data_IF_057331997199
#
_entry.id   IF_057331997199
#
_cell.length_a   1.000
_cell.length_b   1.000
_cell.length_c   1.000
_cell.angle_alpha   90.00
_cell.angle_beta   90.00
_cell.angle_gamma   90.00
#
_symmetry.space_group_name_H-M   'P 1'
#
loop_
_entity.id
_entity.type
_entity.pdbx_description
1 polymer ?
#
# COMPACT_ATOMS: atom_id res chain seq x y z
N UNK A 1 9.87 -6.94 1.49
CA UNK A 1 8.52 -6.81 1.92
C UNK A 1 8.30 -5.30 0.59
N UNK A 2 9.17 -4.24 0.96
CA UNK A 2 9.37 -3.37 -0.73
C UNK A 2 9.48 -3.77 -1.48
N UNK A 3 10.48 -4.59 -1.83
CA UNK A 3 10.66 -5.14 -3.67
C UNK A 3 9.84 -5.68 -3.97
N UNK A 4 8.65 -6.37 -3.37
CA UNK A 4 7.17 -6.93 -3.35
C UNK A 4 6.11 -5.92 -4.02
N UNK A 5 6.37 -4.41 -3.03
CA UNK A 5 5.23 -3.39 -3.53
C UNK A 5 5.74 -3.32 -4.78
N UNK A 6 6.94 -2.95 -5.03
CA UNK A 6 7.41 -2.43 -6.17
C UNK A 6 7.10 -3.12 -7.45
N UNK A 7 7.40 -4.94 -7.31
CA UNK A 7 6.95 -5.87 -8.30
C UNK A 7 5.09 -4.79 -8.54
N UNK A 8 4.66 -4.86 -7.61
CA UNK A 8 2.48 -4.58 -7.80
C UNK A 8 3.03 -2.72 -9.04
N UNK A 9 4.01 -2.10 -8.92
CA UNK A 9 4.72 -1.05 -10.35
C UNK A 9 4.55 -1.38 -11.63
N UNK A 10 5.46 -3.24 -11.37
CA UNK A 10 5.49 -3.22 -13.01
C UNK A 10 4.49 -4.19 -13.03
N UNK A 11 3.35 -4.68 -12.45
CA UNK A 11 2.46 -5.55 -13.03
C UNK A 11 1.18 -4.42 -13.21
N UNK A 12 1.21 -3.45 -12.85
CA UNK A 12 0.28 -2.03 -12.87
C UNK A 12 0.40 -1.34 -14.33
N UNK A 13 1.81 -1.60 -14.14
CA UNK A 13 2.20 -0.66 -15.92
C UNK A 13 1.96 -1.57 -16.85
N UNK A 14 1.84 -3.17 -16.73
CA UNK A 14 2.18 -4.24 -17.75
C UNK A 14 0.36 -4.12 -18.03
N UNK A 15 -0.45 -3.64 -17.30
CA UNK A 15 -2.25 -3.89 -16.95
C UNK A 15 -2.21 -2.84 -18.39
N UNK A 16 -1.60 -1.57 -17.81
CA UNK A 16 -1.60 -0.73 -18.75
C UNK A 16 -1.25 -0.98 -20.41
N UNK A 17 -0.33 -1.87 -20.57
CA UNK A 17 0.27 -1.65 -22.02
C UNK A 17 -0.94 -2.91 -22.75
N UNK A 18 -1.38 -4.10 -21.38
CA UNK A 18 -2.47 -5.04 -21.94
C UNK A 18 -3.32 -4.34 -22.65
N UNK A 19 -4.06 -2.97 -21.32
CA UNK A 19 -5.26 -2.03 -22.09
C UNK A 19 -4.60 -1.43 -23.52
N UNK A 20 -3.65 -1.33 -23.49
CA UNK A 20 -3.05 -0.46 -24.89
C UNK A 20 -3.34 -1.30 -25.91
N UNK A 21 -2.66 -2.50 -26.09
CA UNK A 21 -3.05 -3.46 -26.93
C UNK A 21 -4.31 -3.47 -27.39
N UNK A 22 -4.99 -2.83 -27.15
CA UNK A 22 -6.87 -3.27 -27.57
C UNK A 22 -6.68 -2.38 -28.95
N UNK A 23 -5.22 -1.47 -28.77
CA UNK A 23 -5.36 -0.39 -30.63
C UNK A 23 -4.50 -1.47 -31.56
N UNK A 24 -3.42 -2.28 -31.06
CA UNK A 24 -3.06 -3.03 -31.81
C UNK A 24 -3.45 -2.86 -32.75
N UNK A 25 -2.57 -2.76 -34.30
CA UNK A 25 -2.79 -3.62 -35.69
C UNK A 25 -3.59 -4.75 -35.53
N UNK A 26 -4.15 -5.67 -35.99
CA UNK A 26 -3.73 -7.05 -36.46
C UNK A 26 -4.36 -7.50 -37.64
N UNK A 27 -4.07 -8.64 -38.13
CA UNK A 27 -4.77 -9.70 -39.19
C UNK A 27 -5.61 -11.02 -39.10
N UNK A 28 -6.34 -11.04 -39.74
CA UNK A 28 -7.52 -11.46 -39.89
C UNK A 28 -7.47 -12.58 -40.96
N UNK A 29 -7.74 -13.59 -41.07
CA UNK A 29 -7.98 -14.41 -42.23
C UNK A 29 -9.10 -15.55 -42.37
N UNK A 30 -9.99 -15.22 -43.21
CA UNK A 30 -11.45 -16.32 -42.92
C UNK A 30 -10.92 -16.91 -44.67
N UNK A 31 -11.36 -17.94 -44.39
CA UNK A 31 -11.63 -18.87 -45.31
C UNK A 31 -12.82 -20.06 -45.25
N UNK A 32 -13.74 -19.77 -46.51
CA UNK A 32 -14.78 -20.53 -46.18
C UNK A 32 -14.64 -21.70 -47.88
N UNK A 33 -14.88 -22.81 -47.50
CA UNK A 33 -15.12 -23.82 -48.68
C UNK A 33 -16.46 -24.38 -48.55
N UNK A 34 -17.48 -24.34 -49.52
CA UNK A 34 -18.44 -25.44 -49.71
C UNK A 34 -18.19 -26.25 -50.81
N UNK A 35 -17.60 -27.85 -49.77
CA UNK A 35 -17.13 -29.14 -50.18
C UNK A 35 -18.21 -30.09 -50.53
N UNK A 36 -19.40 -29.66 -50.52
CA UNK A 36 -20.99 -30.08 -51.23
C UNK A 36 -21.73 -29.31 -51.07
N UNK A 37 -22.54 -29.71 -52.41
CA UNK A 37 -24.17 -28.66 -52.09
C UNK A 37 -24.54 -28.81 -54.05
N UNK A 38 -25.31 -27.22 -54.12
CA UNK A 38 -25.67 -27.57 -55.69
C UNK A 38 -24.74 -26.46 -56.23
N UNK A 39 -23.80 -25.77 -55.61
CA UNK A 39 -21.98 -25.44 -56.02
C UNK A 39 -21.07 -25.27 -55.95
N UNK A 40 -20.08 -25.24 -55.94
CA UNK A 40 -18.81 -25.66 -55.54
C UNK A 40 -17.89 -23.32 -55.74
N UNK A 41 -17.73 -23.45 -54.23
CA UNK A 41 -16.98 -22.27 -54.32
C UNK A 41 -16.06 -22.30 -52.63
N UNK A 42 -14.90 -21.54 -53.13
CA UNK A 42 -13.79 -20.99 -52.26
C UNK A 42 -13.88 -19.78 -51.93
N UNK A 43 -13.63 -19.00 -50.99
CA UNK A 43 -12.98 -17.98 -50.86
C UNK A 43 -12.18 -17.98 -49.66
N UNK A 44 -11.11 -16.91 -49.62
CA UNK A 44 -9.96 -16.59 -48.86
C UNK A 44 -10.71 -14.95 -47.98
N UNK A 45 -10.33 -14.73 -47.41
CA UNK A 45 -10.34 -12.88 -47.24
C UNK A 45 -9.37 -12.28 -45.94
N UNK A 46 -8.08 -11.74 -46.49
CA UNK A 46 -7.01 -11.14 -45.20
C UNK A 46 -7.32 -9.51 -44.98
N UNK A 47 -7.59 -9.46 -43.89
CA UNK A 47 -7.78 -7.98 -43.50
C UNK A 47 -6.65 -7.88 -42.53
N UNK A 48 -6.12 -6.58 -42.57
CA UNK A 48 -5.25 -5.78 -41.59
C UNK A 48 -6.32 -5.47 -41.27
N UNK A 49 -6.54 -4.55 -40.10
CA UNK A 49 -7.31 -3.49 -39.48
C UNK A 49 -6.13 -2.80 -38.43
N UNK A 50 -6.25 -1.61 -38.48
CA UNK A 50 -5.79 -0.69 -37.72
C UNK A 50 -6.87 0.11 -36.70
N UNK A 51 -6.77 0.06 -35.48
CA UNK A 51 -8.04 0.72 -34.76
C UNK A 51 -7.14 1.94 -34.54
N UNK A 52 -7.97 3.33 -34.52
CA UNK A 52 -7.49 4.50 -33.88
C UNK A 52 -7.91 4.53 -32.31
N UNK A 53 -7.25 5.27 -31.50
CA UNK A 53 -6.95 5.45 -30.69
C UNK A 53 -7.57 6.37 -29.55
N UNK A 54 -7.72 7.70 -30.82
CA UNK A 54 -8.48 9.07 -30.50
C UNK A 54 -10.09 9.39 -30.45
N UNK A 55 -10.32 8.35 -31.53
CA UNK A 55 -11.79 8.49 -31.74
C UNK A 55 -12.23 6.92 -32.27
N UNK A 56 -13.69 5.74 -32.16
CA UNK A 56 -14.05 5.04 -32.21
C UNK A 56 -13.94 4.96 -34.03
N UNK A 57 -13.16 3.90 -34.27
CA UNK A 57 -13.27 3.94 -35.86
C UNK A 57 -11.60 2.97 -36.05
N UNK A 58 -11.51 2.81 -37.20
CA UNK A 58 -10.25 1.60 -37.77
C UNK A 58 -9.98 1.85 -39.60
N UNK A 59 -9.20 2.11 -39.55
CA UNK A 59 -8.68 2.19 -41.31
C UNK A 59 -8.47 0.59 -41.40
N UNK A 60 -8.57 -0.41 -42.63
CA UNK A 60 -8.36 -1.45 -42.63
C UNK A 60 -7.96 -1.77 -44.75
N UNK A 61 -7.18 -2.88 -44.81
CA UNK A 61 -6.90 -2.88 -46.35
C UNK A 61 -7.61 -4.41 -45.98
N UNK A 62 -7.71 -5.27 -46.84
CA UNK A 62 -8.43 -6.27 -47.25
C UNK A 62 -8.38 -7.00 -48.96
N UNK A 63 -7.81 -8.13 -48.76
CA UNK A 63 -7.31 -8.82 -50.08
C UNK A 63 -8.50 -10.06 -50.10
N UNK A 64 -9.09 -10.50 -51.01
CA UNK A 64 -10.20 -11.54 -51.23
C UNK A 64 -9.69 -12.02 -52.52
N UNK A 65 -9.70 -13.29 -52.40
CA UNK A 65 -9.60 -14.37 -53.54
C UNK A 65 -10.74 -15.40 -53.63
N UNK A 66 -11.20 -15.49 -54.50
CA UNK A 66 -12.34 -16.60 -54.77
C UNK A 66 -12.22 -17.62 -56.09
N UNK A 67 -12.76 -18.91 -55.96
CA UNK A 67 -12.38 -19.63 -56.69
C UNK A 67 -13.91 -20.00 -56.72
N UNK A 68 -14.52 -20.67 -57.89
CA UNK A 68 -16.05 -21.44 -58.22
C UNK A 68 -17.03 -20.77 -58.61
N UNK A 69 -18.02 -21.47 -58.95
CA UNK A 69 -19.23 -20.87 -59.54
C UNK A 69 -20.23 -20.60 -58.31
N UNK A 70 -20.08 -19.16 -57.98
CA UNK A 70 -20.89 -18.48 -57.00
C UNK A 70 -22.32 -18.33 -57.60
N UNK A 71 -23.40 -18.91 -56.90
CA UNK A 71 -25.11 -17.89 -57.48
C UNK A 71 -25.00 -16.94 -57.40
N UNK A 72 -26.34 -15.97 -57.82
CA UNK A 72 -26.15 -14.28 -57.87
C UNK A 72 -26.13 -13.83 -56.41
N UNK A 73 -27.19 -14.55 -55.44
CA UNK A 73 -27.48 -14.45 -53.79
C UNK A 73 -25.88 -14.40 -53.02
N UNK A 74 -25.11 -14.99 -53.91
CA UNK A 74 -22.97 -14.87 -52.78
C UNK A 74 -22.52 -14.32 -54.32
N UNK A 75 -22.74 -13.43 -55.08
CA UNK A 75 -21.85 -12.81 -55.86
C UNK A 75 -21.14 -12.09 -55.35
N UNK A 76 -21.36 -11.65 -53.85
CA UNK A 76 -20.68 -10.68 -53.60
C UNK A 76 -19.16 -11.84 -52.84
N UNK A 77 -18.98 -12.59 -52.85
CA UNK A 77 -17.91 -13.40 -52.52
C UNK A 77 -17.09 -13.77 -54.12
N UNK A 78 -17.54 -13.56 -55.48
CA UNK A 78 -17.07 -13.48 -56.61
C UNK A 78 -15.84 -12.48 -57.00
N UNK A 79 -14.63 -13.19 -56.79
CA UNK A 79 -13.49 -12.17 -57.64
C UNK A 79 -12.99 -12.25 -58.80
N UNK A 80 -11.83 -11.34 -59.98
CA UNK A 80 -11.33 -11.64 -60.88
C UNK A 80 -10.19 -12.78 -60.44
N UNK A 81 -9.12 -13.61 -61.16
CA UNK A 81 -7.96 -14.43 -61.39
C UNK A 81 -7.28 -14.31 -59.84
N UNK A 82 -6.95 -12.89 -60.10
CA UNK A 82 -6.37 -12.27 -59.02
C UNK A 82 -6.75 -11.91 -57.72
N UNK A 83 -8.28 -11.57 -57.60
CA UNK A 83 -8.63 -11.57 -56.08
C UNK A 83 -8.79 -9.98 -56.44
N UNK A 84 -9.35 -9.57 -55.12
CA UNK A 84 -10.29 -8.37 -54.97
C UNK A 84 -8.94 -7.37 -53.73
N UNK A 85 -8.23 -6.36 -54.02
CA UNK A 85 -7.66 -5.48 -52.77
C UNK A 85 -8.79 -4.28 -52.48
N UNK A 86 -8.96 -3.74 -51.69
CA UNK A 86 -9.97 -3.00 -50.72
C UNK A 86 -9.29 -2.08 -49.69
N UNK A 87 -9.78 -0.76 -49.19
CA UNK A 87 -8.66 -0.03 -48.56
C UNK A 87 -10.12 0.82 -47.94
N UNK A 88 -10.85 0.41 -46.57
CA UNK A 88 -11.99 1.40 -45.94
C UNK A 88 -11.10 1.63 -44.57
N UNK A 89 -13.02 2.09 -44.35
CA UNK A 89 -12.73 2.97 -43.13
C UNK A 89 -13.67 2.58 -42.30
N UNK A 90 -13.96 2.49 -40.97
CA UNK A 90 -15.29 1.89 -40.16
C UNK A 90 -15.09 3.00 -39.01
N UNK A 91 -16.34 3.84 -38.71
CA UNK A 91 -16.75 4.90 -37.86
C UNK A 91 -17.56 4.47 -37.26
N UNK A 92 -18.06 4.83 -35.65
CA UNK A 92 -19.01 4.80 -34.63
C UNK A 92 -19.29 6.25 -34.91
N UNK A 93 -20.45 6.76 -35.41
CA UNK A 93 -21.14 8.00 -35.46
C UNK A 93 -21.46 8.40 -34.05
N UNK A 94 -22.77 7.75 -33.51
CA UNK A 94 -23.64 8.04 -32.31
C UNK A 94 -22.87 7.37 -31.12
N UNK A 95 -23.53 5.60 -30.75
CA UNK A 95 -23.01 4.88 -29.68
C UNK A 95 -21.48 4.85 -30.03
N UNK A 96 -20.63 4.38 -28.62
CA UNK A 96 -18.95 4.75 -29.23
C UNK A 96 -18.32 5.56 -29.54
N UNK A 97 -18.85 6.84 -30.56
CA UNK A 97 -18.14 7.63 -31.19
C UNK A 97 -16.47 7.78 -29.75
N UNK A 98 -17.10 8.67 -28.98
CA UNK A 98 -16.03 9.50 -28.27
C UNK A 98 -15.42 8.30 -27.02
N UNK A 99 -16.29 7.59 -26.78
CA UNK A 99 -16.29 6.96 -25.31
C UNK A 99 -16.55 5.37 -25.31
N UNK A 100 -15.76 4.83 -25.94
CA UNK A 100 -16.33 2.59 -25.83
C UNK A 100 -15.33 2.41 -25.10
N UNK A 101 -15.55 0.79 -24.82
CA UNK A 101 -15.40 0.00 -23.63
C UNK A 101 -13.46 0.19 -23.72
N UNK A 102 -12.88 -0.26 -25.05
CA UNK A 102 -11.61 0.08 -25.50
C UNK A 102 -10.69 1.33 -24.62
N UNK A 103 -11.31 2.19 -25.03
CA UNK A 103 -10.95 4.09 -24.44
C UNK A 103 -10.92 3.67 -22.99
N UNK A 104 -12.17 3.44 -22.34
CA UNK A 104 -12.88 3.22 -20.45
C UNK A 104 -11.65 2.74 -20.03
N UNK A 105 -11.80 1.12 -20.69
CA UNK A 105 -10.41 -0.01 -20.00
C UNK A 105 -8.90 0.62 -20.05
N UNK A 106 -8.82 1.79 -21.23
CA UNK A 106 -7.16 1.88 -21.24
C UNK A 106 -6.70 3.39 -19.72
N UNK A 107 -8.35 4.25 -20.02
CA UNK A 107 -8.15 4.91 -19.14
C UNK A 107 -8.09 4.58 -17.85
N UNK A 108 -8.63 3.36 -17.27
CA UNK A 108 -8.77 3.18 -16.03
C UNK A 108 -7.67 2.17 -15.62
N UNK A 109 -7.01 1.75 -16.99
CA UNK A 109 -5.59 0.88 -16.50
C UNK A 109 -4.43 2.36 -15.98
N UNK A 110 -4.59 3.29 -16.56
CA UNK A 110 -3.79 4.32 -16.49
C UNK A 110 -3.96 4.99 -15.13
N UNK A 111 -5.51 5.12 -14.75
CA UNK A 111 -5.96 5.06 -13.23
C UNK A 111 -5.36 4.26 -11.94
N UNK A 112 -5.52 3.06 -12.47
CA UNK A 112 -4.98 2.22 -11.68
C UNK A 112 -3.48 2.18 -11.47
N UNK A 113 -2.55 2.26 -12.21
CA UNK A 113 -1.33 2.34 -12.05
C UNK A 113 -1.28 3.85 -11.25
N UNK A 114 -2.03 5.08 -11.22
CA UNK A 114 -1.56 6.05 -9.99
C UNK A 114 -1.96 5.30 -8.82
N UNK A 115 -3.07 4.92 -8.72
CA UNK A 115 -3.89 3.94 -7.33
C UNK A 115 -3.28 3.35 -6.70
N UNK A 116 -2.34 2.31 -7.53
CA UNK A 116 -1.32 1.43 -6.99
C UNK A 116 -0.18 2.19 -5.98
N UNK A 117 0.22 3.35 -7.16
CA UNK A 117 1.09 4.45 -6.85
C UNK A 117 1.09 4.83 -5.13
N UNK A 118 -0.08 5.36 -4.95
CA UNK A 118 -0.93 5.83 -3.97
C UNK A 118 -1.05 4.72 -2.80
N UNK A 119 -1.34 3.43 -2.68
CA UNK A 119 -1.68 2.43 -1.89
C UNK A 119 0.35 1.72 -2.00
N UNK A 120 1.15 1.86 -2.39
CA UNK A 120 2.57 1.67 -2.31
C UNK A 120 3.00 2.56 -1.27
N UNK A 121 2.53 4.00 -1.55
CA UNK A 121 3.39 4.82 -0.61
C UNK A 121 2.33 4.42 1.41
N UNK A 122 0.91 4.04 1.16
CA UNK A 122 0.82 3.40 1.72
C UNK A 122 1.22 2.74 2.79
N UNK A 123 1.50 1.35 2.04
CA UNK A 123 2.10 0.21 2.77
C UNK A 123 3.63 0.36 3.17
N UNK A 124 4.41 1.44 2.19
CA UNK A 124 5.55 1.68 2.80
C UNK A 124 5.54 2.26 4.07
N UNK A 125 4.75 3.71 4.23
CA UNK A 125 4.26 4.25 5.48
C UNK A 125 4.21 3.46 6.59
N UNK A 126 3.30 2.34 6.16
CA UNK A 126 2.98 1.15 7.24
C UNK A 126 4.10 0.30 7.78
N UNK A 127 4.69 -0.01 6.96
CA UNK A 127 6.17 -0.96 6.97
C UNK A 127 7.06 -0.06 7.57
N UNK A 128 7.74 1.50 7.63
CA UNK A 128 8.54 2.03 8.48
C UNK A 128 7.79 2.12 9.68
N UNK A 129 6.74 2.02 10.19
CA UNK A 129 6.02 2.30 11.08
C UNK A 129 6.42 1.16 12.22
N UNK A 130 6.05 0.14 11.40
CA UNK A 130 6.52 -1.15 12.16
C UNK A 130 7.49 -1.34 12.33
N UNK A 131 8.51 -1.32 11.74
CA UNK A 131 9.82 -1.46 11.93
C UNK A 131 10.49 -0.30 12.67
N UNK A 132 10.05 0.66 12.66
CA UNK A 132 10.79 2.15 13.85
C UNK A 132 10.22 1.48 15.01
N UNK A 133 8.78 0.87 14.99
CA UNK A 133 8.13 0.71 16.33
C UNK A 133 8.77 -0.33 17.14
N UNK A 134 9.30 -1.48 16.72
CA UNK A 134 10.09 -2.84 16.97
C UNK A 134 11.70 -2.18 17.48
N UNK A 135 12.30 -1.10 16.81
CA UNK A 135 13.30 -0.87 17.09
C UNK A 135 13.09 0.20 18.54
N UNK A 136 12.43 1.07 18.44
CA UNK A 136 11.96 1.69 19.95
C UNK A 136 11.53 0.97 20.85
N UNK A 137 10.51 -0.51 20.89
CA UNK A 137 10.71 -1.28 21.78
C UNK A 137 12.05 -2.19 22.13
N UNK A 138 12.64 -2.70 21.04
CA UNK A 138 14.26 -2.91 21.73
C UNK A 138 15.09 -2.05 22.11
N UNK A 139 14.96 -0.72 21.91
CA UNK A 139 15.40 0.24 22.88
C UNK A 139 15.07 0.05 24.45
N UNK A 140 13.61 0.30 24.43
CA UNK A 140 13.11 0.79 25.73
C UNK A 140 13.38 -1.02 26.33
N UNK A 141 13.71 -2.17 26.07
CA UNK A 141 13.85 -2.80 27.07
C UNK A 141 15.45 -3.12 27.07
N UNK A 142 16.03 -2.70 26.02
CA UNK A 142 18.17 -2.78 26.21
C UNK A 142 17.98 -1.99 27.33
N UNK A 143 17.49 -0.46 27.93
CA UNK A 143 17.89 0.49 28.73
C UNK A 143 17.72 0.28 29.95
N UNK A 144 15.81 -0.67 29.91
CA UNK A 144 15.69 -1.15 31.33
C UNK A 144 16.49 -2.44 31.93
N UNK A 145 17.18 -3.40 30.79
CA UNK A 145 17.91 -4.30 31.45
C UNK A 145 19.28 -3.77 31.63
N UNK A 146 19.82 -2.44 31.26
CA UNK A 146 21.14 -1.75 32.06
C UNK A 146 20.80 -1.23 32.86
N UNK A 147 19.45 -0.51 33.41
CA UNK A 147 19.29 -0.04 34.50
C UNK A 147 19.35 -0.67 35.12
N UNK A 148 18.34 -1.83 35.32
CA UNK A 148 18.20 -3.07 36.42
C UNK A 148 19.89 -3.76 36.73
N UNK A 149 20.22 -3.77 35.54
CA UNK A 149 22.03 -4.85 36.24
C UNK A 149 22.23 -3.74 36.96
N UNK A 150 22.79 -2.15 36.28
CA UNK A 150 23.97 -1.36 37.58
C UNK A 150 23.20 -1.48 38.58
N UNK A 151 21.98 -1.59 39.11
CA UNK A 151 21.16 -1.30 40.05
C UNK A 151 21.20 -3.26 40.83
N UNK A 152 21.01 -4.02 40.32
CA UNK A 152 21.61 -5.60 40.92
C UNK A 152 22.74 -5.83 41.33
N UNK A 153 23.84 -4.94 40.30
CA UNK A 153 25.58 -4.93 40.80
C UNK A 153 25.92 -4.29 41.95
N UNK A 154 25.05 -3.00 41.84
CA UNK A 154 25.05 -2.38 43.75
C UNK A 154 24.67 -3.48 44.74
N UNK A 155 23.44 -3.92 44.54
CA UNK A 155 23.17 -4.76 45.61
C UNK A 155 23.57 -5.84 45.66
N UNK A 156 24.13 -6.59 44.66
CA UNK A 156 25.07 -8.19 44.72
C UNK A 156 26.48 -7.55 45.80
N UNK A 157 26.96 -6.04 45.58
CA UNK A 157 28.60 -5.61 46.18
C UNK A 157 27.60 -5.95 48.00
N UNK A 158 26.42 -5.11 48.09
CA UNK A 158 26.09 -4.85 49.34
C UNK A 158 25.86 -6.44 50.02
N UNK A 159 25.36 -7.56 49.27
CA UNK A 159 25.56 -8.60 50.00
C UNK A 159 26.47 -9.05 50.72
N UNK A 160 27.55 -9.12 49.69
CA UNK A 160 28.70 -9.42 50.34
C UNK A 160 29.56 -8.79 51.74
N UNK A 161 28.89 -7.84 51.67
CA UNK A 161 28.97 -6.68 53.54
C UNK A 161 28.09 -7.09 54.41
N UNK A 162 27.37 -7.61 54.22
CA UNK A 162 25.99 -8.19 54.53
C UNK A 162 26.29 -9.74 55.85
N UNK A 163 26.86 -10.44 54.74
CA UNK A 163 27.27 -11.85 54.79
C UNK A 163 28.54 -11.63 55.68
N UNK A 164 29.26 -11.03 56.10
CA UNK A 164 30.40 -10.33 56.83
C UNK A 164 30.11 -10.27 57.79
N UNK A 165 28.79 -9.15 57.76
CA UNK A 165 28.27 -8.60 59.30
C UNK A 165 27.30 -9.53 60.53
N UNK A 166 26.74 -10.77 59.24
CA UNK A 166 26.09 -11.44 59.77
C UNK A 166 27.12 -12.68 60.34
N UNK A 167 27.94 -12.94 59.65
CA UNK A 167 29.67 -14.00 60.31
C UNK A 167 29.67 -13.44 61.79
N UNK A 168 29.92 -11.93 61.24
CA UNK A 168 30.38 -11.68 62.96
C UNK A 168 29.25 -11.12 63.92
N UNK A 169 28.40 -11.31 63.93
CA UNK A 169 27.21 -11.27 65.02
C UNK A 169 26.61 -10.30 65.58
N UNK A 170 27.29 -9.48 63.96
CA UNK A 170 26.81 -7.36 64.29
C UNK A 170 25.22 -7.53 63.75
N UNK A 171 24.40 -8.74 63.14
CA UNK A 171 22.50 -8.82 62.60
C UNK A 171 22.43 -9.56 61.89
N UNK A 172 21.49 -10.36 63.10
CA UNK A 172 20.44 -11.31 62.73
C UNK A 172 20.49 -12.35 61.28
N UNK A 173 20.55 -13.19 61.16
CA UNK A 173 20.42 -13.84 60.00
C UNK A 173 18.95 -13.58 59.39
N UNK A 174 17.98 -13.03 59.65
CA UNK A 174 16.58 -13.13 59.25
C UNK A 174 16.97 -11.82 58.35
N UNK A 175 18.10 -10.87 58.56
CA UNK A 175 18.08 -9.61 58.04
C UNK A 175 18.85 -10.00 55.88
N UNK A 176 19.72 -10.85 56.57
CA UNK A 176 20.38 -11.32 55.51
C UNK A 176 19.42 -12.13 54.06
N UNK A 177 18.58 -13.40 54.99
CA UNK A 177 17.45 -14.10 54.31
C UNK A 177 16.62 -12.54 53.21
N UNK A 178 16.22 -11.92 54.09
CA UNK A 178 15.02 -10.83 53.33
C UNK A 178 15.88 -10.34 52.13
N UNK A 179 17.24 -9.82 52.65
CA UNK A 179 17.88 -9.01 51.41
C UNK A 179 18.46 -10.06 49.96
N UNK A 180 18.68 -11.02 50.30
CA UNK A 180 18.72 -12.05 49.36
C UNK A 180 17.47 -12.58 49.03
N UNK A 181 16.21 -12.50 49.34
CA UNK A 181 15.14 -12.57 48.67
C UNK A 181 14.45 -11.56 47.68
N UNK A 182 15.01 -10.17 48.29
CA UNK A 182 14.60 -8.95 46.93
C UNK A 182 15.72 -8.79 46.43
N UNK A 183 16.97 -9.36 46.18
CA UNK A 183 17.62 -9.79 44.94
C UNK A 183 17.40 -10.98 43.88
N UNK A 184 16.81 -11.67 44.78
CA UNK A 184 15.90 -12.83 43.80
C UNK A 184 14.81 -12.16 42.96
N UNK A 185 14.16 -11.46 43.40
CA UNK A 185 13.24 -10.52 43.29
C UNK A 185 13.92 -9.88 41.69
N UNK A 186 14.63 -8.76 42.09
CA UNK A 186 15.49 -8.04 40.86
C UNK A 186 15.98 -8.68 39.69
N UNK A 187 16.68 -10.31 40.03
CA UNK A 187 17.09 -11.07 39.13
C UNK A 187 15.93 -11.71 38.49
N UNK A 188 14.76 -11.82 39.09
CA UNK A 188 13.54 -12.30 38.38
C UNK A 188 12.94 -11.06 36.80
N UNK A 189 13.12 -10.03 37.73
CA UNK A 189 12.84 -8.98 36.64
C UNK A 189 13.67 -9.10 35.64
N UNK A 190 14.98 -8.85 36.14
CA UNK A 190 16.34 -8.96 34.91
C UNK A 190 16.25 -10.03 33.97
N UNK A 191 16.06 -11.06 34.32
CA UNK A 191 15.24 -12.29 33.29
C UNK A 191 14.12 -11.85 31.94
N UNK A 192 12.95 -11.38 33.07
CA UNK A 192 11.84 -10.97 32.13
C UNK A 192 11.99 -9.83 30.83
N UNK A 193 12.94 -8.87 31.37
CA UNK A 193 13.39 -8.15 30.98
C UNK A 193 14.39 -7.96 29.51
N UNK A 194 15.01 -8.95 29.74
CA UNK A 194 16.08 -9.59 29.08
C UNK A 194 15.17 -10.15 27.77
N UNK A 195 14.37 -11.22 28.61
CA UNK A 195 13.41 -11.77 26.99
C UNK A 195 13.02 -10.90 26.12
N UNK A 196 12.28 -10.14 27.07
CA UNK A 196 11.39 -8.83 26.25
C UNK A 196 11.91 -8.10 25.29
N UNK A 197 13.96 -7.87 25.39
CA UNK A 197 14.97 -7.44 24.78
C UNK A 197 15.15 -8.19 23.54
N UNK A 198 15.08 -9.82 23.62
CA UNK A 198 15.33 -10.33 23.01
C UNK A 198 14.65 -10.52 21.94
N UNK A 199 13.45 -11.13 22.54
CA UNK A 199 11.93 -11.15 21.53
C UNK A 199 12.02 -9.65 20.59
N UNK A 200 12.24 -8.76 20.93
CA UNK A 200 12.34 -7.08 20.19
C UNK A 200 13.36 -7.25 19.14
N UNK A 201 14.59 -7.99 19.88
CA UNK A 201 15.63 -8.11 18.52
C UNK A 201 15.07 -8.85 17.80
N UNK A 202 15.03 -10.22 17.65
CA UNK A 202 14.08 -11.27 17.10
C UNK A 202 13.17 -9.97 15.65
N UNK A 203 12.35 -9.60 16.48
CA UNK A 203 11.40 -8.93 16.10
C UNK A 203 11.65 -8.38 14.68
N UNK A 204 12.60 -7.13 15.65
CA UNK A 204 13.84 -6.27 14.69
C UNK A 204 14.42 -6.20 13.09
N UNK A 205 14.99 -8.09 13.60
CA UNK A 205 15.30 -8.65 12.24
C UNK A 205 14.70 -8.98 11.41
N UNK A 206 13.42 -8.82 11.20
CA UNK A 206 12.82 -8.76 10.07
C UNK A 206 12.95 -7.59 9.47
N UNK A 207 13.01 -6.40 9.76
CA UNK A 207 13.12 -5.39 9.07
C UNK A 207 14.20 -4.51 8.73
N UNK A 208 15.29 -5.28 9.82
CA UNK A 208 16.73 -5.11 9.22
C UNK A 208 17.68 -6.16 8.30
N UNK A 209 17.93 -5.53 7.56
CA UNK A 209 18.17 -5.96 6.07
C UNK A 209 19.65 -5.79 5.15
N UNK A 210 20.40 -6.87 5.22
CA UNK A 210 21.47 -6.42 4.36
C UNK A 210 21.18 -5.83 3.17
N UNK A 211 21.95 -5.24 2.29
CA UNK A 211 21.81 -4.62 0.65
C UNK A 211 21.47 -6.17 0.13
N UNK A 212 22.09 -7.16 0.37
CA UNK A 212 21.15 -8.56 -0.42
C UNK A 212 20.42 -8.67 0.18
N UNK A 213 19.57 -8.39 1.15
CA UNK A 213 18.17 -8.68 1.80
C UNK A 213 18.38 -9.41 2.80
N UNK A 214 19.13 -10.39 3.10
CA UNK A 214 19.65 -11.03 4.13
C UNK A 214 19.01 -10.58 5.72
N UNK A 215 18.36 -11.52 6.70
CA UNK A 215 17.52 -10.94 7.93
C UNK A 215 19.43 -10.78 8.73
N UNK A 216 19.49 -9.62 9.57
CA UNK A 216 20.48 -8.82 10.36
C UNK A 216 19.85 -9.09 11.54
N UNK A 217 20.58 -9.88 12.90
CA UNK A 217 20.14 -10.02 14.16
C UNK A 217 20.79 -8.86 14.48
N UNK A 218 19.99 -8.59 15.48
CA UNK A 218 20.56 -7.68 16.46
C UNK A 218 21.14 -7.91 17.66
N UNK A 219 22.53 -8.58 17.72
CA UNK A 219 22.89 -8.79 18.76
C UNK A 219 23.46 -7.99 19.84
N UNK A 220 23.38 -6.63 19.85
CA UNK A 220 23.86 -5.96 21.22
C UNK A 220 23.37 -6.11 22.28
N UNK A 221 23.73 -6.27 23.05
CA UNK A 221 23.27 -5.43 24.17
C UNK A 221 23.38 -4.63 24.86
N UNK A 222 24.03 -4.01 23.95
CA UNK A 222 24.13 -2.44 24.45
C UNK A 222 23.41 -1.36 23.65
N UNK A 223 22.42 -0.47 24.21
CA UNK A 223 21.68 0.46 23.35
C UNK A 223 22.86 1.33 22.79
N UNK A 224 22.33 2.17 21.96
CA UNK A 224 22.95 3.51 22.12
C UNK A 224 23.15 4.55 23.14
N UNK A 225 23.67 4.80 23.34
CA UNK A 225 22.92 6.13 24.64
C UNK A 225 22.48 7.52 23.96
N UNK A 226 22.65 7.69 22.90
CA UNK A 226 21.37 8.55 22.28
C UNK A 226 21.28 8.04 21.38
N UNK A 227 19.81 8.29 20.93
CA UNK A 227 19.10 8.20 19.53
C UNK A 227 18.91 9.27 18.94
N UNK A 228 19.78 9.34 17.68
CA UNK A 228 19.50 10.28 16.81
C UNK A 228 17.92 10.20 16.02
N UNK A 229 16.90 10.37 16.78
CA UNK A 229 15.17 10.76 16.67
C UNK A 229 14.94 11.64 15.01
N UNK A 230 14.83 11.57 14.02
CA UNK A 230 14.54 12.12 12.98
C UNK A 230 13.41 12.40 13.33
N UNK A 231 11.93 11.82 13.93
CA UNK A 231 10.76 12.21 13.98
C UNK A 231 10.48 12.94 15.05
N UNK A 232 11.18 13.89 15.11
CA UNK A 232 11.02 14.84 16.40
C UNK A 232 9.87 15.96 15.83
N UNK A 233 8.91 16.57 16.68
CA UNK A 233 7.52 17.41 16.66
C UNK A 233 7.67 18.42 17.21
N UNK A 234 8.35 19.53 16.08
CA UNK A 234 7.98 20.66 17.00
C UNK A 234 6.70 21.65 16.29
N UNK A 235 6.72 23.29 16.36
CA UNK A 235 5.91 24.10 15.72
C UNK A 235 5.87 23.97 14.83
N UNK A 236 6.78 23.92 13.60
CA UNK A 236 6.74 23.97 12.33
C UNK A 236 6.60 22.47 11.42
N UNK A 237 7.49 21.72 12.68
CA UNK A 237 7.04 19.97 11.70
C UNK A 237 5.37 19.57 11.85
N UNK A 238 4.38 20.35 13.13
CA UNK A 238 3.12 20.08 13.65
C UNK A 238 2.43 20.40 12.24
N UNK A 239 2.29 21.41 11.59
CA UNK A 239 2.10 22.67 10.44
C UNK A 239 2.19 21.56 9.44
N UNK A 240 3.58 20.90 9.13
CA UNK A 240 3.70 20.52 8.22
C UNK A 240 3.02 18.70 7.75
N UNK A 241 3.13 18.36 9.22
CA UNK A 241 1.92 16.91 9.17
C UNK A 241 0.83 17.33 8.96
N UNK A 242 0.46 18.40 9.86
CA UNK A 242 -1.47 19.09 9.22
C UNK A 242 -1.66 19.14 8.22
N UNK A 243 -0.81 19.68 7.14
CA UNK A 243 -1.13 19.65 5.98
C UNK A 243 -1.22 18.64 5.34
N UNK A 244 -0.22 17.56 5.40
CA UNK A 244 -0.08 16.94 4.56
C UNK A 244 -1.18 15.56 4.57
N UNK A 245 -2.32 16.35 5.66
CA UNK A 245 -3.52 15.14 5.55
C UNK A 245 -4.60 15.18 4.70
N UNK A 246 -4.27 16.66 3.96
CA UNK A 246 -4.45 16.73 2.63
C UNK A 246 -4.66 15.97 1.53
N UNK A 247 -2.99 15.45 1.40
CA UNK A 247 -2.77 14.62 0.32
C UNK A 247 -2.56 13.32 1.02
N UNK A 248 -3.20 12.95 2.03
CA UNK A 248 -3.11 11.42 2.24
C UNK A 248 -3.54 10.61 1.18
N UNK A 249 -2.23 9.47 1.21
CA UNK A 249 -2.81 8.20 0.13
C UNK A 249 -3.89 7.50 0.16
N UNK A 250 -4.46 6.96 1.10
CA UNK A 250 -6.24 6.51 1.68
C UNK A 250 -6.94 7.81 0.57
N UNK A 251 -6.55 8.89 0.75
CA UNK A 251 -7.86 9.62 -0.30
C UNK A 251 -7.65 9.48 -1.32
N UNK A 252 -6.33 9.94 -1.53
CA UNK A 252 -6.00 9.64 -3.00
C UNK A 252 -6.49 8.10 -3.55
N UNK A 253 -6.03 7.26 -3.41
CA UNK A 253 -6.70 6.04 -4.20
C UNK A 253 -7.95 6.23 -3.97
N UNK A 254 -8.97 6.75 -2.78
CA UNK A 254 -10.33 6.98 -2.98
C UNK A 254 -10.91 7.65 -4.47
N UNK A 255 -10.02 8.85 -4.36
CA UNK A 255 -10.48 10.17 -4.90
C UNK A 255 -10.27 9.17 -7.00
N UNK A 256 -9.13 8.23 -7.17
CA UNK A 256 -8.80 7.45 -8.54
C UNK A 256 -9.69 6.56 -8.35
N UNK A 257 -10.26 6.00 -7.42
CA UNK A 257 -11.74 5.13 -7.36
C UNK A 257 -13.01 5.71 -7.84
N UNK A 258 -12.73 6.58 -7.91
CA UNK A 258 -14.33 7.43 -8.25
C UNK A 258 -14.05 7.77 -9.31
N UNK A 259 -12.86 8.66 -9.74
CA UNK A 259 -12.65 8.34 -11.26
C UNK A 259 -12.89 7.20 -12.16
N UNK A 260 -12.61 6.08 -11.58
CA UNK A 260 -12.71 4.88 -12.49
C UNK A 260 -14.64 4.66 -12.83
N UNK A 261 -14.87 5.18 -11.49
CA UNK A 261 -16.48 4.64 -11.55
C UNK A 261 -17.14 5.55 -12.14
N UNK A 262 -16.90 6.92 -12.14
CA UNK A 262 -17.20 8.00 -13.33
C UNK A 262 -17.11 7.47 -14.87
N UNK A 263 -15.66 7.27 -15.17
CA UNK A 263 -15.92 6.41 -16.94
C UNK A 263 -16.40 5.86 -17.20
N UNK A 264 -16.94 4.67 -15.70
CA UNK A 264 -18.03 3.62 -16.50
C UNK A 264 -19.05 4.00 -16.41
N UNK A 265 -19.55 5.17 -15.32
CA UNK A 265 -20.67 5.93 -15.33
C UNK A 265 -21.24 6.42 -17.04
N UNK A 266 -19.93 6.75 -17.12
CA UNK A 266 -20.07 7.84 -18.39
C UNK A 266 -20.41 6.86 -20.15
N UNK A 267 -19.74 5.50 -19.34
CA UNK A 267 -19.35 4.21 -20.88
C UNK A 267 -21.34 3.61 -20.38
N UNK A 268 -21.71 3.45 -19.38
CA UNK A 268 -23.30 2.72 -18.96
C UNK A 268 -24.35 3.96 -19.98
N UNK A 269 -23.79 5.36 -19.48
CA UNK A 269 -24.63 6.40 -20.14
C UNK A 269 -24.73 6.14 -21.54
N UNK A 270 -23.68 5.93 -22.52
CA UNK A 270 -23.34 5.85 -24.05
C UNK A 270 -23.95 4.83 -24.17
N UNK A 271 -23.87 3.61 -23.57
CA UNK A 271 -24.53 2.50 -24.26
C UNK A 271 -26.37 2.73 -23.92
N UNK A 272 -26.69 3.63 -23.69
CA UNK A 272 -28.54 3.95 -23.42
C UNK A 272 -28.26 4.85 -25.74
N UNK A 273 -27.57 5.43 -25.93
CA UNK A 273 -27.27 5.86 -27.07
C UNK A 273 -27.78 4.81 -28.26
N UNK A 274 -28.42 4.80 -29.45
CA UNK A 274 -28.71 4.13 -30.60
C UNK A 274 -27.13 3.72 -31.33
N UNK A 275 -26.84 2.70 -31.61
CA UNK A 275 -25.63 2.44 -32.41
C UNK A 275 -25.69 2.89 -33.96
N UNK A 276 -25.18 3.69 -34.13
CA UNK A 276 -24.71 4.29 -35.87
C UNK A 276 -23.55 4.35 -36.22
N UNK A 277 -23.44 2.96 -37.19
CA UNK A 277 -21.66 3.21 -37.72
C UNK A 277 -21.78 3.34 -39.20
N UNK A 278 -20.92 4.00 -39.73
CA UNK A 278 -20.42 4.44 -41.01
C UNK A 278 -19.46 3.15 -41.28
N UNK A 279 -19.49 2.80 -42.58
CA UNK A 279 -18.25 2.17 -43.60
C UNK A 279 -18.54 2.96 -44.68
N UNK A 280 -16.98 2.95 -44.93
CA UNK A 280 -16.89 3.24 -46.72
C UNK A 280 -15.14 2.06 -47.00
N UNK A 281 -15.33 1.76 -48.27
CA UNK A 281 -14.33 1.42 -48.41
C UNK A 281 -14.49 1.63 -50.57
N UNK A 282 -12.95 1.28 -51.01
CA UNK A 282 -12.71 1.21 -52.29
C UNK A 282 -12.09 -0.12 -52.30
N UNK A 283 -12.69 -0.61 -53.64
CA UNK A 283 -12.15 -1.60 -54.02
C UNK A 283 -11.52 -2.04 -55.22
N UNK A 284 -11.03 -2.35 -55.85
CA UNK A 284 -10.60 -3.08 -57.13
C UNK A 284 -10.17 -4.45 -57.38
N UNK A 285 -10.84 -5.10 -58.38
CA UNK A 285 -10.70 -6.66 -58.82
C UNK A 285 -9.01 -6.33 -59.97
N UNK A 286 -8.40 -7.75 -59.65
CA UNK A 286 -7.58 -7.67 -60.45
C UNK A 286 -7.19 -9.36 -61.16
N UNK A 287 -6.84 -9.10 -62.10
CA UNK A 287 -6.82 -10.41 -63.26
C UNK A 287 -7.63 -10.34 -64.25
N UNK A 288 -8.71 -11.49 -64.67
CA UNK A 288 -9.45 -11.63 -65.68
C UNK A 288 -10.37 -13.11 -65.36
N UNK A 289 -11.87 -12.30 -65.71
CA UNK A 289 -12.87 -12.96 -65.46
C UNK A 289 -13.76 -12.15 -66.14
N UNK A 290 -15.08 -12.54 -65.23
CA UNK A 290 -16.54 -11.57 -65.25
C UNK A 290 -15.91 -9.92 -65.66
N UNK A 291 -16.49 -9.05 -66.51
CA UNK A 291 -16.16 -7.64 -67.04
C UNK A 291 -17.40 -7.29 -66.03
N UNK A 292 -18.09 -7.59 -65.78
CA UNK A 292 -18.85 -6.79 -64.73
C UNK A 292 -18.37 -6.64 -63.36
N UNK A 293 -17.08 -7.15 -62.77
CA UNK A 293 -16.13 -6.77 -62.05
C UNK A 293 -14.88 -6.21 -62.19
N UNK A 294 -14.44 -5.65 -63.60
CA UNK A 294 -13.04 -5.06 -64.21
C UNK A 294 -14.06 -3.29 -63.77
N UNK A 295 -12.76 -2.84 -62.91
CA UNK A 295 -13.14 -1.85 -62.55
C UNK A 295 -12.78 -1.51 -61.03
N UNK A 296 -13.06 0.28 -60.93
CA UNK A 296 -13.05 0.26 -58.96
C UNK A 296 -14.31 0.59 -58.60
N UNK A 297 -14.39 -0.54 -57.64
CA UNK A 297 -16.12 -0.09 -56.73
C UNK A 297 -15.74 1.10 -55.13
N UNK A 298 -16.65 1.83 -54.92
CA UNK A 298 -16.66 2.21 -53.89
C UNK A 298 -18.24 2.08 -53.10
N UNK A 299 -17.94 1.14 -52.30
CA UNK A 299 -19.04 0.97 -51.45
C UNK A 299 -19.20 2.48 -49.95
N UNK A 300 -20.54 2.65 -49.84
CA UNK A 300 -20.76 3.30 -48.34
C UNK A 300 -21.74 2.79 -47.61
N UNK A 301 -21.85 2.43 -46.22
CA UNK A 301 -22.58 1.75 -45.74
C UNK A 301 -23.15 2.01 -44.41
N UNK A 302 -24.57 2.18 -44.00
CA UNK A 302 -24.77 2.72 -42.68
C UNK A 302 -25.67 1.49 -42.15
N UNK A 303 -24.90 1.19 -40.54
CA UNK A 303 -25.54 0.64 -40.02
C UNK A 303 -25.93 0.70 -38.65
N UNK A 304 -27.70 0.77 -38.53
CA UNK A 304 -28.30 1.00 -37.20
C UNK A 304 -29.32 0.07 -36.34
N UNK A 305 -28.86 0.25 -35.58
CA UNK A 305 -29.24 -0.62 -34.24
C UNK A 305 -29.42 0.17 -32.83
N UNK A 306 -30.59 -0.14 -32.15
CA UNK A 306 -31.21 0.40 -31.20
C UNK A 306 -31.88 -0.74 -30.03
N UNK A 307 -31.58 -1.18 -29.11
CA UNK A 307 -32.73 -2.01 -28.30
C UNK A 307 -33.69 -1.17 -27.65
N UNK A 308 -34.71 -1.99 -27.92
CA UNK A 308 -35.93 -0.92 -27.49
C UNK A 308 -36.47 -1.09 -26.60
N UNK A 309 -35.56 -2.39 -25.43
CA UNK A 309 -36.19 -2.14 -24.05
C UNK A 309 -35.13 -1.49 -23.29
N UNK A 310 -33.76 -1.25 -23.29
CA UNK A 310 -32.62 -0.93 -22.76
C UNK A 310 -32.35 -1.05 -21.78
N UNK A 311 -33.19 -2.25 -21.13
CA UNK A 311 -32.93 -2.77 -19.47
C UNK A 311 -31.53 -2.72 -18.72
N UNK A 312 -31.01 -3.52 -19.43
CA UNK A 312 -29.39 -3.67 -19.17
C UNK A 312 -28.54 -2.10 -19.36
N UNK A 313 -28.53 -1.49 -19.74
CA UNK A 313 -27.67 0.23 -20.01
C UNK A 313 -28.55 0.44 -18.69
N UNK A 314 -29.57 0.91 -18.35
CA UNK A 314 -30.50 1.90 -17.49
C UNK A 314 -30.33 1.09 -16.02
N UNK A 315 -29.72 -0.49 -16.03
CA UNK A 315 -29.98 -1.17 -14.37
C UNK A 315 -28.16 -0.65 -14.44
N UNK A 316 -27.76 -0.76 -15.44
CA UNK A 316 -26.19 -0.76 -15.13
C UNK A 316 -25.99 0.98 -14.70
N UNK A 317 -26.58 1.59 -15.38
CA UNK A 317 -26.51 2.96 -15.14
C UNK A 317 -27.01 3.66 -13.16
N UNK A 318 -28.07 3.27 -13.05
CA UNK A 318 -28.59 3.05 -12.04
C UNK A 318 -27.28 2.15 -10.81
N UNK A 319 -26.80 1.10 -10.72
CA UNK A 319 -26.24 0.62 -10.25
C UNK A 319 -24.67 1.50 -10.10
N UNK A 320 -24.36 2.45 -11.56
CA UNK A 320 -23.07 3.17 -11.33
C UNK A 320 -23.41 4.40 -10.51
N UNK A 321 -24.45 5.51 -10.52
CA UNK A 321 -24.91 6.07 -9.84
C UNK A 321 -25.05 5.71 -8.36
N UNK A 322 -25.30 5.02 -7.76
CA UNK A 322 -25.55 4.19 -6.57
C UNK A 322 -24.00 4.16 -5.84
N UNK A 323 -23.12 3.48 -6.89
CA UNK A 323 -21.59 3.37 -6.42
C UNK A 323 -21.19 4.42 -5.80
N UNK A 324 -21.07 5.92 -7.20
CA UNK A 324 -20.60 7.08 -6.90
C UNK A 324 -21.25 7.53 -5.66
N UNK A 325 -22.65 7.56 -5.18
CA UNK A 325 -22.88 8.01 -3.78
C UNK A 325 -22.29 7.42 -2.80
N UNK A 326 -22.07 5.92 -3.15
CA UNK A 326 -21.50 5.59 -1.76
C UNK A 326 -19.81 5.55 -1.55
N UNK A 327 -19.38 5.82 -2.57
CA UNK A 327 -18.09 6.92 -2.57
C UNK A 327 -18.21 8.03 -2.15
N UNK A 328 -18.35 8.55 -2.30
CA UNK A 328 -18.89 10.20 -1.75
C UNK A 328 -18.89 10.40 -0.68
N UNK A 329 -20.09 8.73 0.11
CA UNK A 329 -19.73 9.15 1.30
C UNK A 329 -18.76 8.23 2.38
N UNK A 330 -18.11 7.71 1.67
CA UNK A 330 -16.71 6.89 2.10
C UNK A 330 -16.07 7.87 1.64
N UNK A 331 -15.48 8.81 0.80
CA UNK A 331 -14.49 9.57 0.81
C UNK A 331 -15.15 10.68 1.98
N UNK A 332 -15.70 11.42 2.64
CA UNK A 332 -15.97 11.53 3.64
C UNK A 332 -15.58 11.31 4.78
N UNK A 333 -16.13 9.77 4.91
CA UNK A 333 -16.18 9.19 6.12
C UNK A 333 -14.74 8.84 6.73
N UNK A 334 -13.79 8.69 5.46
CA UNK A 334 -12.43 8.51 5.57
C UNK A 334 -11.83 9.88 5.74
N UNK A 335 -11.78 10.66 5.29
CA UNK A 335 -11.26 12.26 5.51
C UNK A 335 -11.39 12.44 7.25
N UNK A 336 -12.88 11.97 7.45
CA UNK A 336 -13.18 12.64 9.15
C UNK A 336 -12.14 11.68 9.59
N UNK A 337 -11.80 10.04 9.79
CA UNK A 337 -11.54 9.11 10.12
C UNK A 337 -9.61 9.41 10.46
N UNK A 338 -9.47 9.71 8.99
CA UNK A 338 -7.68 10.07 9.13
C UNK A 338 -7.80 12.01 10.23
N UNK A 339 -8.56 12.40 10.05
CA UNK A 339 -8.35 13.88 10.84
C UNK A 339 -8.27 13.12 12.42
N UNK A 340 -9.08 12.46 12.71
CA UNK A 340 -9.19 12.20 14.10
C UNK A 340 -8.35 11.23 14.67
N UNK A 341 -7.49 10.19 13.90
CA UNK A 341 -6.57 9.62 14.18
C UNK A 341 -5.57 10.08 14.56
N UNK A 342 -5.52 11.76 13.92
CA UNK A 342 -4.43 12.23 14.08
C UNK A 342 -4.62 13.30 14.90
N UNK A 343 -5.91 14.11 14.96
CA UNK A 343 -6.12 14.65 16.40
C UNK A 343 -5.90 14.27 17.82
N UNK A 344 -6.21 12.25 17.51
CA UNK A 344 -6.02 11.67 18.28
C UNK A 344 -4.21 11.10 19.24
N UNK A 345 -3.37 10.95 18.10
CA UNK A 345 -2.32 11.23 18.16
C UNK A 345 -1.69 12.20 18.71
N UNK A 346 -2.01 13.16 18.44
CA UNK A 346 -1.79 14.97 18.44
C UNK A 346 -2.02 15.35 20.25
N UNK A 347 -3.08 14.46 21.01
CA UNK A 347 -3.55 14.30 22.27
C UNK A 347 -2.37 13.42 22.86
N UNK A 348 -2.06 12.33 22.62
CA UNK A 348 -1.43 11.61 23.16
C UNK A 348 0.03 11.83 22.85
N UNK A 349 0.66 12.62 21.70
CA UNK A 349 1.81 13.52 22.04
C UNK A 349 2.37 14.69 23.24
N UNK A 350 0.95 15.25 23.43
CA UNK A 350 0.96 16.52 24.22
C UNK A 350 0.91 15.40 25.60
N UNK A 351 0.06 14.97 25.87
CA UNK A 351 0.26 14.04 27.47
C UNK A 351 1.51 13.17 27.22
N UNK A 352 2.23 12.76 26.33
CA UNK A 352 3.28 12.27 26.70
C UNK A 352 4.40 13.17 27.21
N UNK A 353 4.07 14.36 27.29
CA UNK A 353 5.58 15.05 26.90
C UNK A 353 5.87 15.72 28.54
N UNK A 354 4.09 15.69 28.86
CA UNK A 354 3.67 16.16 30.53
C UNK A 354 4.25 14.79 31.33
N UNK A 355 3.99 13.43 30.74
CA UNK A 355 4.17 12.28 31.22
C UNK A 355 6.15 12.09 31.73
N UNK A 356 6.38 12.84 30.86
CA UNK A 356 7.65 12.49 30.54
C UNK A 356 8.59 13.24 31.90
N UNK A 357 8.00 14.68 31.98
CA UNK A 357 8.75 15.57 32.72
C UNK A 357 8.00 14.87 34.24
N UNK A 358 7.19 14.83 34.81
CA UNK A 358 6.50 14.11 35.92
C UNK A 358 7.32 12.80 36.28
N UNK A 359 7.47 11.88 35.16
CA UNK A 359 8.71 10.32 35.55
C UNK A 359 9.88 11.06 35.74
N UNK A 360 10.41 11.96 35.18
CA UNK A 360 11.96 12.39 35.47
C UNK A 360 12.08 12.50 36.80
N UNK A 361 11.18 13.96 36.97
CA UNK A 361 11.26 13.88 38.56
C UNK A 361 11.01 13.10 39.77
N UNK A 362 10.17 11.84 39.30
CA UNK A 362 9.86 11.00 39.90
C UNK A 362 10.93 10.38 40.43
N UNK A 363 11.48 10.10 39.49
CA UNK A 363 12.86 8.81 39.43
C UNK A 363 13.99 9.89 39.77
N UNK A 364 14.31 10.89 40.05
CA UNK A 364 15.02 11.77 40.57
C UNK A 364 14.75 12.14 42.29
N UNK A 365 13.94 12.12 42.40
CA UNK A 365 13.02 11.77 44.05
C UNK A 365 13.31 10.09 44.43
N UNK A 366 12.94 9.43 43.65
CA UNK A 366 13.25 8.01 44.17
C UNK A 366 14.41 7.83 44.98
N UNK A 367 15.92 8.28 43.10
CA UNK A 367 16.85 8.44 43.62
C UNK A 367 17.65 8.80 44.90
N UNK A 368 17.50 9.84 44.75
CA UNK A 368 17.68 10.90 45.96
C UNK A 368 17.65 10.23 47.45
N UNK A 369 15.86 9.61 47.76
CA UNK A 369 15.49 9.04 48.93
C UNK A 369 15.87 7.63 49.02
N UNK A 370 16.78 6.95 47.98
CA UNK A 370 17.64 5.52 48.22
C UNK A 370 18.72 6.07 48.53
N UNK A 371 19.17 6.87 48.18
CA UNK A 371 20.97 7.32 48.58
C UNK A 371 20.70 8.08 50.14
N UNK A 372 19.81 8.71 50.31
CA UNK A 372 19.82 8.94 51.69
C UNK A 372 19.55 7.97 52.97
N UNK A 373 18.77 6.96 52.49
CA UNK A 373 18.25 5.53 53.30
C UNK A 373 19.45 5.01 53.26
N UNK A 374 20.22 4.72 52.36
CA UNK A 374 21.65 3.79 52.03
C UNK A 374 22.53 4.38 53.35
N UNK A 375 22.77 6.21 53.23
CA UNK A 375 23.22 6.62 54.00
C UNK A 375 22.83 6.08 55.81
N UNK A 376 21.94 6.73 56.08
CA UNK A 376 21.47 6.12 57.49
C UNK A 376 21.22 4.99 57.84
N UNK A 377 20.91 3.71 56.94
CA UNK A 377 21.64 2.46 56.95
C UNK A 377 23.19 2.46 57.57
N UNK A 378 23.90 2.53 56.65
CA UNK A 378 25.04 2.32 56.61
C UNK A 378 25.55 3.30 58.06
N UNK A 379 25.33 4.35 58.71
CA UNK A 379 25.26 5.08 60.21
C UNK A 379 24.23 3.96 61.22
N UNK A 380 23.36 2.94 60.86
CA UNK A 380 22.52 2.88 62.32
C UNK A 380 21.63 3.31 62.19
N UNK A 381 21.03 4.34 61.80
CA UNK A 381 19.65 4.77 61.88
C UNK A 381 18.67 4.52 61.06
N UNK A 382 18.25 3.37 60.54
CA UNK A 382 17.74 2.62 59.48
C UNK A 382 17.77 1.50 59.50
N UNK A 383 16.62 0.64 59.17
CA UNK A 383 16.43 -0.91 58.92
C UNK A 383 16.60 -1.12 57.37
N UNK A 384 17.12 -2.73 57.34
CA UNK A 384 16.68 -3.37 56.00
C UNK A 384 15.43 -3.49 55.10
N UNK A 385 14.53 -3.28 55.92
CA UNK A 385 13.02 -3.18 54.86
C UNK A 385 12.75 -2.04 54.67
N UNK A 386 13.38 -0.82 55.17
CA UNK A 386 13.20 0.75 55.04
C UNK A 386 13.96 0.55 53.32
N UNK A 387 15.03 0.72 53.38
CA UNK A 387 16.58 0.56 52.73
C UNK A 387 15.75 -0.34 51.54
N UNK A 388 15.03 -1.84 51.38
CA UNK A 388 14.43 -2.63 50.48
C UNK A 388 13.93 -1.94 49.37
N UNK A 389 12.61 -1.60 50.19
CA UNK A 389 11.73 -0.79 49.92
C UNK A 389 12.19 0.54 48.74
N UNK A 390 12.62 1.26 49.07
CA UNK A 390 13.45 2.66 48.45
C UNK A 390 14.68 2.23 47.55
N UNK A 391 15.16 0.96 47.45
CA UNK A 391 15.96 0.74 46.28
C UNK A 391 14.56 -0.14 45.29
N UNK A 392 13.73 -0.99 45.65
CA UNK A 392 12.73 -1.23 44.83
C UNK A 392 12.22 0.21 44.20
N UNK A 393 11.46 1.32 44.89
CA UNK A 393 10.82 2.29 44.86
C UNK A 393 12.60 3.20 43.42
N UNK A 394 13.12 3.02 44.29
CA UNK A 394 14.34 3.51 42.87
C UNK A 394 13.81 2.76 41.53
N UNK A 395 14.23 1.77 41.30
CA UNK A 395 14.17 0.47 40.63
C UNK A 395 13.13 0.44 39.45
N UNK A 396 11.45 0.79 40.17
CA UNK A 396 10.11 1.24 39.55
C UNK A 396 10.20 2.23 39.14
N UNK A 397 11.17 3.73 39.28
CA UNK A 397 10.75 4.92 39.41
C UNK A 397 11.57 5.18 37.84
N UNK A 398 12.63 4.38 37.54
CA UNK A 398 13.78 4.37 36.70
C UNK A 398 13.07 3.92 35.59
N UNK A 399 12.28 2.27 35.68
CA UNK A 399 12.11 1.59 34.54
C UNK A 399 10.54 2.47 33.84
N UNK A 400 9.90 2.85 34.75
CA UNK A 400 8.91 4.13 34.39
C UNK A 400 9.28 5.30 33.60
N UNK A 401 10.39 5.91 34.31
CA UNK A 401 10.99 7.08 33.76
C UNK A 401 11.55 6.94 31.99
N UNK A 402 12.31 5.33 32.07
CA UNK A 402 12.62 5.06 30.62
C UNK A 402 11.46 4.87 29.49
N UNK A 403 10.58 4.37 30.05
CA UNK A 403 9.24 4.02 29.43
C UNK A 403 8.76 5.16 29.32
N UNK A 404 8.18 6.16 29.67
CA UNK A 404 7.99 7.77 29.33
C UNK A 404 8.04 8.21 28.44
N UNK A 405 9.65 8.39 28.42
CA UNK A 405 10.86 8.94 27.43
C UNK A 405 10.77 7.95 25.95
N UNK A 406 10.51 6.38 26.15
CA UNK A 406 9.87 5.81 24.88
C UNK A 406 8.58 5.96 23.96
N UNK A 407 7.83 5.92 25.29
CA UNK A 407 6.45 6.44 24.47
C UNK A 407 6.18 7.70 24.18
N UNK A 408 6.91 8.48 24.56
CA UNK A 408 6.72 10.01 23.48
C UNK A 408 7.60 9.72 21.98
N UNK A 409 8.80 9.16 22.01
CA UNK A 409 9.39 8.76 20.78
C UNK A 409 7.81 7.76 19.94
N UNK A 410 7.28 7.59 19.94
CA UNK A 410 6.42 6.33 19.81
C UNK A 410 5.27 7.62 19.69
N UNK A 411 4.71 8.15 19.98
CA UNK A 411 3.69 9.39 19.99
C UNK A 411 4.01 10.10 18.90
N UNK A 412 5.56 10.39 18.74
CA UNK A 412 6.33 10.76 17.45
C UNK A 412 6.04 10.93 16.44
N UNK A 413 6.51 9.48 16.80
CA UNK A 413 6.17 8.46 15.32
C UNK A 413 4.58 8.39 15.00
N UNK A 414 3.88 8.21 15.97
CA UNK A 414 2.87 8.29 15.23
C UNK A 414 1.77 9.28 14.62
N UNK A 415 2.74 10.30 14.81
CA UNK A 415 1.94 11.83 14.10
C UNK A 415 2.65 11.60 12.88
N UNK A 416 3.94 11.41 12.60
CA UNK A 416 4.57 11.18 10.97
C UNK A 416 3.11 9.96 10.45
N UNK A 417 3.25 8.96 11.25
CA UNK A 417 2.45 7.92 10.44
C UNK A 417 1.07 8.02 10.07
N UNK A 418 0.39 8.75 11.22
CA UNK A 418 -1.25 9.43 10.71
C UNK A 418 -1.51 10.43 9.62
N UNK A 419 0.09 11.31 9.39
CA UNK A 419 0.04 11.96 8.33
C UNK A 419 0.75 11.27 7.11
N UNK A 420 0.92 10.02 7.02
CA UNK A 420 1.30 8.96 6.10
C UNK A 420 3.13 9.82 5.20
N UNK A 421 3.67 10.55 6.62
CA UNK A 421 5.05 10.95 6.33
C UNK A 421 6.21 10.11 6.63
N UNK A 422 6.02 8.89 6.92
CA UNK A 422 7.45 7.88 6.72
C UNK A 422 8.12 7.55 5.99
N UNK A 423 7.30 7.33 4.55
CA UNK A 423 7.85 7.05 3.52
C UNK A 423 8.77 8.31 2.42
N UNK A 424 8.93 9.63 2.93
CA UNK A 424 9.85 10.60 2.67
C UNK A 424 11.01 10.53 3.33
N UNK A 425 11.26 9.34 4.31
CA UNK A 425 13.10 9.78 4.89
C UNK A 425 13.71 8.56 4.25
N UNK A 426 13.25 7.91 3.17
CA UNK A 426 14.73 7.06 2.64
C UNK A 426 15.02 7.62 1.34
N UNK A 427 14.39 9.13 1.03
CA UNK A 427 15.33 10.08 0.28
C UNK A 427 16.60 10.77 0.66
#
# INVERSE_FOLDING_TARGET
YVRAINEGNYQAAAELEIARSSFDPFIEQKTSSRVSGYYDGTNLTQRFSNPFEDFNGSVYTEYRISDGDFPVYEADYETLSGGEASVGIAISLLKNRELDKRRTELANAGLATSQWQALATSLINDFVYKGVSEYVAWYESALQVNAVTELLNTATQRERALVTRVEKGDLANVVLTEFKANILQQRLLLAELKQKRDAHAQMLSFYWRSPKGDMLIVDEANPPKDINWPFWVGNGQLMTLRNALRNHPELDVMKLEQQVVNNKAALASNALLPKLDLKASVARDIGSGPSNLDGTETKVGLSFSYPLGNRKAKAEQAQLQSKQRELEHKLTSTEQAITQRFEQALVYWGQAKDIVALQSENAALAKTLSKVEKTRFDAGDSDMFVLNARAQNEIKARIKEIKAKVDLLKAELTLYKEAAMLHSLNN
#
